data_IF_855567277810
#
_entry.id   IF_855567277810
#
_cell.length_a   1.000
_cell.length_b   1.000
_cell.length_c   1.000
_cell.angle_alpha   90.00
_cell.angle_beta   90.00
_cell.angle_gamma   90.00
#
_symmetry.space_group_name_H-M   'P 1'
#
loop_
_entity.id
_entity.type
_entity.pdbx_description
1 polymer ?
#
# COMPACT_ATOMS: atom_id res chain seq x y z
N UNK A 1 24.71 4.89 -4.67
CA UNK A 1 25.30 4.25 -3.24
C UNK A 1 24.31 3.78 -2.19
N UNK A 2 24.87 3.11 -2.10
CA UNK A 2 24.00 1.72 -1.41
C UNK A 2 23.48 2.02 -0.38
N UNK A 3 21.85 2.00 -0.46
CA UNK A 3 21.12 2.28 0.96
C UNK A 3 21.83 1.03 1.82
N UNK A 4 22.86 1.95 3.31
CA UNK A 4 23.11 1.03 4.32
C UNK A 4 21.84 0.63 5.21
N UNK A 5 21.40 -0.39 5.72
CA UNK A 5 21.13 -1.11 6.81
C UNK A 5 21.74 -0.85 7.61
N UNK A 6 21.69 -0.10 9.01
CA UNK A 6 22.74 -0.46 9.95
C UNK A 6 22.00 -1.42 11.16
N UNK A 7 21.93 -2.41 11.52
CA UNK A 7 21.43 -3.20 12.29
C UNK A 7 22.37 -3.14 13.88
N UNK A 8 22.10 -2.12 14.74
CA UNK A 8 22.52 -1.98 15.97
C UNK A 8 22.64 -2.97 17.23
N UNK A 9 23.64 -3.69 17.41
CA UNK A 9 22.81 -4.40 18.42
C UNK A 9 23.47 -3.93 20.09
N UNK A 10 22.36 -3.58 20.76
CA UNK A 10 22.76 -2.95 22.29
C UNK A 10 22.81 -4.58 23.08
N UNK A 11 24.23 -5.02 23.92
CA UNK A 11 23.40 -6.06 24.43
C UNK A 11 23.80 -4.69 26.04
N UNK A 12 22.88 -5.29 26.93
CA UNK A 12 22.40 -4.80 28.00
C UNK A 12 22.78 -5.79 29.13
N UNK A 13 23.59 -5.93 30.10
CA UNK A 13 24.09 -7.20 30.99
C UNK A 13 23.13 -6.49 32.76
N UNK A 14 22.53 -7.66 33.26
CA UNK A 14 22.16 -7.47 34.45
C UNK A 14 23.42 -7.55 35.45
N UNK A 15 24.07 -6.66 36.45
CA UNK A 15 24.74 -7.17 37.46
C UNK A 15 24.36 -7.63 38.95
N UNK A 16 23.59 -9.03 38.75
CA UNK A 16 23.18 -9.28 39.92
C UNK A 16 23.97 -8.87 41.12
N UNK A 17 23.53 -8.06 41.91
CA UNK A 17 24.09 -7.62 43.39
C UNK A 17 23.17 -6.80 43.88
N UNK A 18 22.46 -6.84 45.07
CA UNK A 18 21.66 -6.21 45.94
C UNK A 18 23.20 -4.84 46.63
N UNK A 19 22.41 -3.63 47.12
CA UNK A 19 22.85 -2.40 48.14
C UNK A 19 23.64 -1.86 46.44
N UNK A 20 23.24 -0.27 47.07
CA UNK A 20 23.59 0.63 45.74
C UNK A 20 23.73 1.14 44.38
N UNK A 21 22.34 2.06 44.37
CA UNK A 21 21.87 2.83 43.17
C UNK A 21 22.74 3.19 42.38
N UNK A 22 23.24 2.73 41.59
CA UNK A 22 23.60 3.16 40.13
C UNK A 22 24.41 1.93 38.93
N UNK A 23 23.23 2.22 38.33
CA UNK A 23 23.41 1.18 37.06
C UNK A 23 24.67 1.80 36.23
N UNK A 24 25.48 1.47 35.95
CA UNK A 24 26.57 1.86 34.59
C UNK A 24 26.42 0.91 33.71
N UNK A 25 25.88 1.53 32.59
CA UNK A 25 25.92 0.87 31.37
C UNK A 25 26.69 0.62 30.55
N UNK A 26 27.87 -0.64 30.47
CA UNK A 26 28.99 -1.10 29.85
C UNK A 26 28.61 -1.28 28.30
N UNK A 27 28.81 0.02 27.11
CA UNK A 27 28.53 -0.23 25.95
C UNK A 27 30.73 -1.04 25.33
N UNK A 28 30.13 -2.40 24.22
CA UNK A 28 31.18 -2.81 23.78
C UNK A 28 30.89 -2.15 22.10
N UNK A 29 31.70 -1.22 21.85
CA UNK A 29 31.72 -0.98 20.11
C UNK A 29 32.60 -1.78 19.29
N UNK A 30 31.86 -2.48 18.67
CA UNK A 30 32.52 -2.94 17.36
C UNK A 30 31.86 -2.15 16.29
N UNK A 31 32.65 -0.76 15.90
CA UNK A 31 31.66 -0.56 14.75
C UNK A 31 33.08 0.22 14.03
N UNK A 32 32.51 0.44 12.72
CA UNK A 32 33.49 1.03 11.87
C UNK A 32 32.02 2.50 11.13
N UNK A 33 32.55 3.75 11.62
CA UNK A 33 31.30 4.79 10.76
C UNK A 33 31.86 5.11 9.76
N UNK A 34 31.12 5.43 8.70
CA UNK A 34 31.13 5.81 7.42
C UNK A 34 31.39 7.22 7.16
N UNK A 35 30.40 7.97 8.42
CA UNK A 35 30.85 9.38 8.32
C UNK A 35 31.19 10.14 9.60
N UNK A 36 31.55 11.83 9.84
CA UNK A 36 31.65 12.16 11.07
C UNK A 36 30.26 12.34 11.69
N UNK A 37 29.63 12.98 11.06
CA UNK A 37 27.69 12.81 11.03
C UNK A 37 27.42 11.61 12.02
N UNK A 38 27.40 10.81 11.00
CA UNK A 38 26.93 9.10 12.30
C UNK A 38 27.56 9.31 13.21
N UNK A 39 28.73 9.46 13.65
CA UNK A 39 29.47 9.45 14.80
C UNK A 39 28.55 10.68 16.05
N UNK A 40 28.42 11.41 15.29
CA UNK A 40 27.72 12.95 16.43
C UNK A 40 26.18 12.31 16.67
N UNK A 41 25.71 11.83 15.45
CA UNK A 41 24.17 11.04 16.10
C UNK A 41 24.56 9.96 17.07
N UNK A 42 25.27 9.15 16.74
CA UNK A 42 25.04 7.90 17.51
C UNK A 42 25.79 8.89 19.30
N UNK A 43 26.61 9.49 19.46
CA UNK A 43 26.90 9.95 20.48
C UNK A 43 25.71 10.41 21.22
N UNK A 44 25.02 11.40 20.34
CA UNK A 44 23.83 12.05 21.02
C UNK A 44 23.01 10.88 21.23
N UNK A 45 22.56 9.69 20.06
CA UNK A 45 21.90 8.91 20.94
C UNK A 45 22.15 7.98 22.39
N UNK A 46 23.64 8.09 22.66
CA UNK A 46 23.85 7.30 23.65
C UNK A 46 24.12 8.10 24.91
N UNK A 47 23.98 9.67 24.74
CA UNK A 47 23.82 10.43 26.01
C UNK A 47 22.31 10.34 26.09
N UNK A 48 21.85 10.55 25.09
CA UNK A 48 20.32 10.14 26.13
C UNK A 48 19.63 9.35 26.27
N UNK A 49 20.17 8.01 25.85
CA UNK A 49 19.78 6.62 26.53
C UNK A 49 20.30 6.44 28.06
N UNK A 50 21.34 7.21 28.29
CA UNK A 50 22.35 6.84 30.05
C UNK A 50 21.11 7.87 30.54
N UNK A 51 20.47 8.93 30.42
CA UNK A 51 19.76 9.79 30.52
C UNK A 51 18.34 8.88 31.43
N UNK A 52 17.75 7.80 31.05
CA UNK A 52 16.65 6.49 31.04
C UNK A 52 17.31 5.79 32.45
N UNK A 53 16.56 6.07 33.52
CA UNK A 53 17.02 5.36 35.11
C UNK A 53 15.76 4.30 35.19
N UNK A 54 14.97 3.82 33.91
CA UNK A 54 14.35 2.82 34.51
C UNK A 54 13.71 2.36 33.24
N UNK A 55 14.05 0.74 32.78
CA UNK A 55 13.75 0.48 31.82
C UNK A 55 12.46 -0.86 32.36
N UNK A 56 11.23 -0.60 31.44
CA UNK A 56 9.86 -1.42 31.62
C UNK A 56 9.86 -2.90 31.49
N UNK A 57 9.17 -3.54 31.88
CA UNK A 57 8.92 -4.85 31.99
C UNK A 57 8.49 -5.10 30.44
N UNK A 58 9.39 -6.79 30.26
CA UNK A 58 9.51 -7.62 28.81
C UNK A 58 8.18 -7.07 27.72
N UNK A 59 8.52 -7.52 26.56
CA UNK A 59 7.15 -7.42 25.75
C UNK A 59 6.16 -6.56 25.57
N UNK A 60 6.91 -4.94 25.17
CA UNK A 60 6.00 -3.75 25.51
C UNK A 60 7.08 -2.76 24.13
N UNK A 61 6.37 -2.65 23.15
CA UNK A 61 6.81 -1.57 22.18
C UNK A 61 6.51 -0.44 22.36
N UNK A 62 7.79 0.70 22.93
CA UNK A 62 8.43 1.64 23.46
C UNK A 62 8.65 3.20 22.61
N UNK A 63 7.66 4.14 22.81
CA UNK A 63 7.97 5.10 21.39
C UNK A 63 7.82 6.29 22.32
N UNK A 64 9.62 6.76 22.69
CA UNK A 64 10.29 7.73 23.53
C UNK A 64 10.17 9.05 22.66
N UNK A 65 8.51 9.88 23.10
CA UNK A 65 8.44 10.87 21.99
C UNK A 65 9.69 11.91 21.94
N UNK A 66 10.98 12.08 23.32
CA UNK A 66 11.89 12.76 23.46
C UNK A 66 12.76 12.55 22.10
N UNK A 67 12.54 11.55 21.62
CA UNK A 67 13.86 11.02 20.79
C UNK A 67 14.00 10.72 19.07
N UNK A 68 12.74 10.19 19.10
CA UNK A 68 11.95 9.57 17.69
C UNK A 68 12.33 8.90 17.15
N UNK A 69 12.84 7.87 18.10
CA UNK A 69 13.06 6.19 18.23
C UNK A 69 12.06 5.17 18.82
N UNK A 70 11.81 4.26 18.03
CA UNK A 70 10.87 2.95 17.99
C UNK A 70 12.00 2.05 18.53
N UNK A 71 11.55 1.44 20.15
CA UNK A 71 11.97 0.37 20.59
C UNK A 71 11.53 -0.54 20.89
N UNK A 72 11.56 -1.86 20.27
CA UNK A 72 11.64 -3.54 20.91
C UNK A 72 11.84 -3.73 22.15
N UNK A 73 11.37 -4.40 23.07
CA UNK A 73 12.13 -5.40 23.79
C UNK A 73 11.22 -6.99 23.74
N UNK A 74 12.57 -8.00 23.70
CA UNK A 74 11.88 -8.96 23.78
C UNK A 74 12.75 -10.41 24.55
N UNK A 75 12.09 -11.10 25.19
CA UNK A 75 12.40 -12.38 26.47
C UNK A 75 13.36 -13.09 25.17
N UNK A 76 14.69 -13.41 25.32
CA UNK A 76 14.64 -14.49 24.13
C UNK A 76 15.40 -15.46 25.26
N UNK A 77 15.04 -16.82 25.14
CA UNK A 77 15.21 -17.84 26.33
C UNK A 77 16.71 -18.39 27.33
N UNK A 78 16.83 -18.35 28.20
CA UNK A 78 17.55 -18.71 29.19
C UNK A 78 18.44 -17.95 29.97
N UNK A 79 18.60 -16.80 29.06
CA UNK A 79 19.56 -15.96 29.72
C UNK A 79 18.70 -13.98 29.74
N UNK A 80 18.66 -13.27 30.94
CA UNK A 80 18.13 -12.36 30.92
C UNK A 80 18.78 -10.98 30.18
N UNK A 81 18.76 -11.01 28.48
CA UNK A 81 19.35 -9.84 27.84
C UNK A 81 18.19 -9.30 27.59
N UNK A 82 17.86 -7.86 27.19
CA UNK A 82 17.45 -6.54 26.48
C UNK A 82 17.78 -6.71 25.52
N UNK A 83 17.60 -6.95 23.85
CA UNK A 83 17.46 -6.66 23.04
C UNK A 83 17.01 -5.41 22.34
N UNK A 84 17.77 -4.59 22.67
CA UNK A 84 16.97 -3.11 21.60
C UNK A 84 17.41 -3.12 20.18
N UNK A 85 16.11 -3.77 19.20
CA UNK A 85 16.77 -2.58 17.70
C UNK A 85 15.86 -1.67 18.06
N UNK A 86 16.58 -0.62 17.27
CA UNK A 86 16.42 0.76 17.07
C UNK A 86 16.33 0.68 15.63
N UNK A 87 15.35 1.24 15.22
CA UNK A 87 15.01 1.21 13.71
C UNK A 87 14.97 3.22 13.71
N UNK A 88 16.39 3.29 12.92
CA UNK A 88 16.00 4.88 12.83
C UNK A 88 15.39 5.16 11.16
N UNK A 89 14.03 5.37 11.93
CA UNK A 89 13.72 6.21 10.43
C UNK A 89 14.29 7.64 10.80
N UNK A 90 15.08 7.81 10.26
CA UNK A 90 15.99 8.73 10.11
C UNK A 90 15.54 9.39 8.62
N UNK A 91 14.28 10.17 8.47
CA UNK A 91 13.92 11.02 7.55
C UNK A 91 15.29 11.74 6.69
N UNK A 92 15.74 10.86 6.27
CA UNK A 92 17.21 11.64 5.20
C UNK A 92 16.39 12.01 4.20
N UNK A 93 15.47 13.33 4.46
CA UNK A 93 15.53 13.87 2.87
C UNK A 93 14.31 14.70 3.49
N UNK A 94 14.81 16.08 3.97
CA UNK A 94 13.55 17.31 4.15
C UNK A 94 12.88 17.88 2.69
N UNK A 95 13.14 17.07 1.39
CA UNK A 95 12.99 17.62 0.21
C UNK A 95 11.69 16.75 -0.35
N UNK A 96 10.95 15.97 0.26
CA UNK A 96 9.97 15.00 -0.43
C UNK A 96 8.73 16.05 -0.34
N UNK A 97 8.35 17.12 -1.28
CA UNK A 97 7.03 17.66 -0.94
C UNK A 97 5.77 16.92 -1.48
N UNK A 98 5.04 16.13 -0.75
CA UNK A 98 3.91 15.39 -0.46
C UNK A 98 2.94 16.39 -0.16
N UNK A 99 1.47 16.25 -1.23
CA UNK A 99 0.66 17.14 -0.95
C UNK A 99 -0.27 16.51 -1.36
N UNK A 100 -1.18 16.77 -0.45
CA UNK A 100 -2.75 16.07 0.40
C UNK A 100 -3.92 16.97 -0.83
N UNK A 101 -4.85 16.57 -1.31
CA UNK A 101 -5.65 17.43 -1.74
C UNK A 101 -7.04 16.49 -2.26
N UNK A 102 -8.41 17.64 -2.57
CA UNK A 102 -9.82 16.71 -3.03
C UNK A 102 -9.66 17.42 -4.09
N UNK A 103 -9.88 16.94 -5.13
CA UNK A 103 -10.92 17.77 -6.43
C UNK A 103 -11.79 16.49 -6.83
N UNK A 104 -13.30 17.88 -6.79
CA UNK A 104 -14.30 17.97 -7.44
C UNK A 104 -15.18 16.02 -6.01
N UNK A 105 -14.64 15.73 -5.20
CA UNK A 105 -14.68 14.79 -4.29
C UNK A 105 -13.76 13.86 -4.21
N UNK A 106 -12.69 13.73 -5.03
CA UNK A 106 -11.75 13.20 -5.13
C UNK A 106 -10.69 13.27 -4.53
N UNK A 107 -10.23 12.23 -3.76
CA UNK A 107 -9.12 12.67 -2.59
C UNK A 107 -7.59 12.02 -3.24
N UNK A 108 -6.69 12.55 -3.39
CA UNK A 108 -5.23 12.07 -4.35
C UNK A 108 -4.34 12.82 -3.29
N UNK A 109 -3.00 12.19 -3.31
CA UNK A 109 -1.97 12.97 -2.95
C UNK A 109 -0.80 13.30 -4.63
N UNK A 110 -0.31 13.90 -4.33
CA UNK A 110 1.35 14.43 -5.30
C UNK A 110 2.30 14.34 -4.52
N UNK A 111 3.24 12.87 -4.98
CA UNK A 111 4.93 13.18 -4.82
C UNK A 111 5.51 14.09 -6.22
N UNK A 112 5.70 14.99 -5.02
CA UNK A 112 6.25 16.16 -6.36
C UNK A 112 8.21 15.89 -6.10
N UNK A 113 8.69 14.95 -7.36
CA UNK A 113 9.96 14.65 -6.97
C UNK A 113 10.93 15.04 -7.89
N UNK A 114 10.49 16.46 -9.10
CA UNK A 114 10.98 17.00 -9.73
C UNK A 114 12.38 17.90 -9.96
N UNK A 115 12.86 17.77 -8.53
CA UNK A 115 14.17 18.06 -8.03
C UNK A 115 15.12 16.74 -8.37
N UNK A 116 14.78 15.74 -7.79
CA UNK A 116 15.07 14.33 -7.82
C UNK A 116 15.56 14.03 -9.01
N UNK A 117 14.28 13.55 -10.09
CA UNK A 117 14.76 12.48 -11.25
C UNK A 117 14.64 13.58 -12.57
N UNK A 118 14.83 15.12 -12.41
CA UNK A 118 14.80 15.92 -13.31
C UNK A 118 15.40 15.49 -14.95
N UNK A 119 16.57 14.67 -14.69
CA UNK A 119 17.39 14.36 -15.95
C UNK A 119 17.43 13.23 -15.57
N UNK A 120 16.54 12.39 -15.17
CA UNK A 120 16.83 10.58 -15.04
C UNK A 120 15.12 10.39 -15.55
N UNK A 121 14.41 10.95 -16.19
CA UNK A 121 13.16 10.57 -16.55
C UNK A 121 12.30 11.48 -17.62
N UNK A 122 11.60 10.82 -18.55
CA UNK A 122 10.91 11.57 -19.37
C UNK A 122 9.60 12.41 -18.30
N UNK A 123 9.18 13.53 -18.55
CA UNK A 123 8.72 14.60 -17.21
C UNK A 123 6.92 14.42 -17.57
N UNK A 124 6.70 12.55 -17.78
CA UNK A 124 5.60 11.82 -17.83
C UNK A 124 5.15 11.88 -16.07
N UNK A 125 3.96 12.11 -15.53
CA UNK A 125 3.60 11.73 -14.48
C UNK A 125 3.16 10.49 -14.41
N UNK A 126 3.29 9.62 -13.11
CA UNK A 126 2.45 8.60 -12.78
C UNK A 126 1.53 8.82 -11.94
N UNK A 127 0.00 8.18 -12.08
CA UNK A 127 -0.75 7.65 -11.31
C UNK A 127 -1.24 6.70 -11.11
N UNK A 128 -1.22 6.44 -9.88
CA UNK A 128 -1.73 5.52 -9.31
C UNK A 128 -3.02 4.62 -8.44
N UNK A 129 -4.15 3.71 -9.34
CA UNK A 129 -5.04 3.35 -8.32
C UNK A 129 -5.18 2.37 -7.76
N UNK A 130 -5.96 2.13 -6.69
CA UNK A 130 -5.69 0.97 -6.02
C UNK A 130 -7.22 0.08 -5.89
N UNK A 131 -6.89 -0.84 -5.26
CA UNK A 131 -8.15 -1.68 -5.16
C UNK A 131 -8.72 -1.71 -4.37
N UNK A 132 -9.89 -2.72 -4.65
CA UNK A 132 -11.44 -2.73 -3.36
C UNK A 132 -10.98 -2.93 -2.11
N UNK A 133 -11.66 -1.98 -1.22
CA UNK A 133 -11.49 -1.83 0.32
C UNK A 133 -9.81 -0.76 0.34
N UNK A 134 -9.49 -0.39 -0.26
CA UNK A 134 -8.11 0.44 -0.25
C UNK A 134 -8.06 1.74 -0.07
N UNK A 135 -7.36 2.53 -0.12
CA UNK A 135 -7.28 3.80 -0.58
C UNK A 135 -5.99 3.99 -0.82
N UNK A 136 -5.32 5.50 -1.51
CA UNK A 136 -4.11 5.85 -1.99
C UNK A 136 -3.45 5.88 -0.67
N UNK A 137 -3.32 5.90 0.50
CA UNK A 137 -2.47 5.20 1.34
C UNK A 137 -1.65 3.92 1.49
N UNK A 138 -2.06 3.11 0.55
CA UNK A 138 -1.75 2.07 0.21
C UNK A 138 -0.64 2.10 -0.51
N UNK A 139 -0.08 2.69 -0.98
CA UNK A 139 0.72 3.00 -2.16
C UNK A 139 1.78 4.09 -1.17
N UNK A 140 1.97 4.17 -0.24
CA UNK A 140 2.70 5.32 0.52
C UNK A 140 4.11 4.63 0.53
N UNK A 141 4.62 3.55 0.55
CA UNK A 141 5.88 2.96 0.87
C UNK A 141 6.18 2.35 -1.26
N UNK A 142 4.99 1.77 -1.78
CA UNK A 142 5.27 1.83 -2.90
C UNK A 142 6.30 2.76 -3.79
N UNK A 143 5.19 3.75 -4.14
CA UNK A 143 5.81 5.45 -4.76
C UNK A 143 6.97 5.63 -4.51
N UNK A 144 7.85 5.80 -3.33
CA UNK A 144 8.53 5.82 -3.18
C UNK A 144 9.68 5.13 -3.93
N UNK A 145 9.35 4.04 -4.33
CA UNK A 145 10.67 3.07 -5.02
C UNK A 145 10.17 3.55 -6.95
N UNK A 146 9.38 4.41 -7.09
CA UNK A 146 8.78 4.97 -8.50
C UNK A 146 9.82 5.87 -8.72
N UNK A 147 10.50 5.96 -9.75
CA UNK A 147 11.27 6.95 -10.81
C UNK A 147 10.67 7.83 -11.88
N UNK A 148 9.77 8.52 -11.12
CA UNK A 148 9.09 9.43 -11.81
C UNK A 148 8.78 11.46 -11.49
N UNK A 149 9.18 11.93 -11.83
CA UNK A 149 9.13 13.21 -11.52
C UNK A 149 8.00 13.71 -10.34
N UNK A 150 7.16 13.26 -10.99
CA UNK A 150 5.15 13.17 -10.21
C UNK A 150 4.50 11.86 -10.19
N UNK A 151 4.30 11.88 -8.78
CA UNK A 151 3.81 10.15 -8.60
C UNK A 151 2.38 10.65 -7.69
N UNK A 152 1.31 10.53 -8.42
CA UNK A 152 0.02 10.65 -7.60
C UNK A 152 -0.97 9.77 -7.43
N UNK A 153 -1.07 9.62 -6.21
CA UNK A 153 -2.00 8.32 -5.58
C UNK A 153 -3.21 8.69 -5.60
N UNK A 154 -4.30 8.32 -5.97
CA UNK A 154 -5.92 8.60 -5.75
C UNK A 154 -6.65 7.67 -5.18
N UNK A 155 -7.63 7.80 -4.17
CA UNK A 155 -8.58 7.47 -4.05
C UNK A 155 -9.77 7.42 -4.42
N UNK A 156 -10.49 6.27 -5.59
CA UNK A 156 -11.47 5.71 -5.95
C UNK A 156 -12.54 6.51 -5.26
N UNK A 157 -13.42 6.88 -6.29
CA UNK A 157 -15.03 7.44 -5.39
C UNK A 157 -15.55 5.99 -4.55
N UNK A 158 -16.20 6.02 -3.39
CA UNK A 158 -16.08 5.14 -2.47
C UNK A 158 -14.94 4.49 -1.31
N UNK A 159 -14.42 5.41 -1.56
CA UNK A 159 -13.05 4.62 -1.35
C UNK A 159 -12.12 5.65 -0.22
N UNK A 160 -11.12 5.67 0.96
CA UNK A 160 -10.47 6.15 1.48
C UNK A 160 -11.20 7.68 1.97
N UNK A 161 -10.48 8.89 1.39
CA UNK A 161 -10.88 9.97 1.51
C UNK A 161 -11.96 10.85 0.45
N UNK A 162 -12.24 10.15 -0.66
CA UNK A 162 -13.02 10.47 -1.90
C UNK A 162 -14.49 10.10 -1.46
N UNK A 163 -15.14 10.76 -2.12
CA UNK A 163 -16.65 10.96 -1.88
C UNK A 163 -17.27 9.67 -1.61
N UNK A 164 -18.18 9.37 -1.46
CA UNK A 164 -19.46 8.11 -0.94
C UNK A 164 -20.29 8.98 -2.07
N UNK A 165 -20.75 7.68 -2.99
CA UNK A 165 -21.69 7.93 -4.09
C UNK A 165 -22.58 6.92 -3.79
N UNK A 166 -23.53 6.71 -4.58
CA UNK A 166 -24.46 5.93 -4.50
C UNK A 166 -23.93 4.67 -5.64
N UNK A 167 -23.19 4.63 -6.51
CA UNK A 167 -22.89 3.80 -7.08
C UNK A 167 -21.08 3.95 -7.65
N UNK A 168 -20.55 2.73 -8.89
CA UNK A 168 -19.67 2.12 -8.63
C UNK A 168 -19.06 2.15 -10.18
N UNK A 169 -19.82 2.65 -10.33
CA UNK A 169 -19.80 2.00 -12.65
C UNK A 169 -18.52 2.71 -13.09
N UNK A 170 -18.27 1.87 -14.25
CA UNK A 170 -16.50 2.44 -14.56
C UNK A 170 -16.65 3.44 -15.39
N UNK A 171 -17.69 4.18 -16.08
CA UNK A 171 -17.79 5.29 -16.76
C UNK A 171 -17.91 6.81 -16.21
N UNK A 172 -18.41 6.70 -14.74
CA UNK A 172 -18.32 7.62 -13.48
C UNK A 172 -16.98 7.41 -12.83
N UNK A 173 -16.47 6.42 -12.85
CA UNK A 173 -14.80 6.13 -12.09
C UNK A 173 -13.81 6.87 -13.25
N UNK A 174 -14.31 6.19 -14.58
CA UNK A 174 -13.47 7.16 -15.40
C UNK A 174 -13.49 8.70 -15.80
N UNK A 175 -14.55 9.58 -15.19
CA UNK A 175 -15.12 10.53 -15.25
C UNK A 175 -14.26 11.37 -14.19
N UNK A 176 -14.48 10.55 -12.97
CA UNK A 176 -13.57 10.77 -11.24
C UNK A 176 -11.88 10.96 -11.97
N UNK A 177 -11.22 10.50 -12.73
CA UNK A 177 -9.92 10.07 -13.06
C UNK A 177 -9.78 11.18 -14.13
N UNK A 178 -10.57 11.63 -15.05
CA UNK A 178 -10.31 12.69 -15.84
C UNK A 178 -10.62 13.80 -15.67
N UNK A 179 -11.30 14.05 -14.88
CA UNK A 179 -11.80 15.46 -14.15
C UNK A 179 -10.24 15.81 -13.35
N UNK A 180 -9.56 14.71 -12.33
CA UNK A 180 -8.42 14.93 -11.35
C UNK A 180 -7.69 15.26 -12.51
N UNK A 181 -7.20 14.57 -13.41
CA UNK A 181 -6.13 14.95 -14.38
C UNK A 181 -6.19 15.97 -15.22
N UNK A 182 -7.72 16.57 -15.78
CA UNK A 182 -7.53 17.76 -16.31
C UNK A 182 -7.29 19.26 -15.40
N UNK A 183 -7.73 19.07 -14.00
CA UNK A 183 -7.83 19.96 -13.09
C UNK A 183 -5.90 19.98 -12.66
N UNK A 184 -5.44 19.04 -12.49
CA UNK A 184 -4.22 19.03 -12.32
C UNK A 184 -3.29 19.45 -14.13
N UNK A 185 -4.00 19.50 -15.22
CA UNK A 185 -3.19 20.17 -15.97
C UNK A 185 -2.22 19.24 -16.96
N UNK A 186 -2.82 17.88 -16.57
CA UNK A 186 -1.88 16.46 -16.84
C UNK A 186 -3.11 16.00 -17.91
N UNK A 187 -2.11 16.10 -19.53
CA UNK A 187 -2.12 15.99 -20.96
C UNK A 187 -2.19 14.65 -21.06
N UNK A 188 -0.77 14.05 -20.56
CA UNK A 188 -0.59 12.54 -20.47
C UNK A 188 0.07 12.49 -19.27
N UNK A 189 0.19 10.95 -19.18
CA UNK A 189 0.55 10.39 -17.82
C UNK A 189 0.63 8.36 -18.04
N UNK A 190 1.96 7.96 -17.30
CA UNK A 190 1.27 6.70 -16.96
C UNK A 190 0.12 6.03 -15.93
N UNK A 191 -0.97 5.87 -16.25
CA UNK A 191 -1.50 5.31 -15.59
C UNK A 191 -1.45 3.64 -15.08
N UNK A 192 -1.24 3.67 -13.87
CA UNK A 192 -1.07 1.88 -12.82
C UNK A 192 -2.13 1.87 -11.87
N UNK A 193 -2.69 0.33 -12.31
CA UNK A 193 -4.13 0.43 -11.69
C UNK A 193 -3.87 -1.27 -10.95
N UNK A 194 -4.00 -1.41 -9.71
CA UNK A 194 -4.43 -2.52 -9.09
C UNK A 194 -5.75 -3.20 -9.04
N UNK A 195 -5.62 -4.53 -9.61
CA UNK A 195 -7.48 -5.14 -9.12
C UNK A 195 -8.37 -4.19 -9.43
N UNK A 196 -9.24 -3.52 -8.51
CA UNK A 196 -10.48 -2.90 -8.97
C UNK A 196 -9.69 -1.53 -9.08
N UNK A 197 -8.82 -0.72 -9.24
CA UNK A 197 -8.42 0.42 -9.63
C UNK A 197 -7.26 -0.37 -11.31
N UNK A 198 -6.85 -1.40 -11.37
CA UNK A 198 -6.69 -2.04 -12.75
C UNK A 198 -7.68 -1.91 -13.70
N UNK A 199 -8.96 -2.32 -13.48
CA UNK A 199 -10.25 -2.63 -14.16
C UNK A 199 -10.34 -1.17 -14.49
N UNK A 200 -10.45 -0.17 -13.16
CA UNK A 200 -10.88 1.17 -13.74
C UNK A 200 -9.77 1.86 -14.75
N UNK A 201 -8.48 1.73 -14.54
CA UNK A 201 -7.40 2.16 -15.27
C UNK A 201 -7.52 1.39 -16.94
N UNK A 202 -7.80 0.70 -16.78
CA UNK A 202 -8.28 -0.23 -18.50
C UNK A 202 -9.35 0.23 -19.06
N UNK A 203 -10.23 0.51 -18.25
CA UNK A 203 -11.44 1.06 -19.43
C UNK A 203 -11.37 2.33 -19.17
N UNK A 204 -10.72 3.09 -18.30
CA UNK A 204 -10.68 4.66 -18.80
C UNK A 204 -9.47 4.66 -20.10
N UNK A 205 -8.17 3.92 -20.18
CA UNK A 205 -7.37 3.90 -21.49
C UNK A 205 -8.05 3.46 -22.70
N UNK A 206 -8.81 2.31 -22.84
CA UNK A 206 -9.41 2.22 -23.35
C UNK A 206 -10.70 3.02 -24.37
N UNK A 207 -11.14 3.92 -23.83
CA UNK A 207 -11.90 4.65 -23.99
C UNK A 207 -11.23 6.42 -24.27
N UNK A 208 -9.82 6.81 -23.74
CA UNK A 208 -9.26 7.68 -23.60
C UNK A 208 -7.90 7.75 -23.91
N UNK A 209 -7.67 6.80 -24.58
CA UNK A 209 -5.94 6.34 -25.23
C UNK A 209 -4.94 7.43 -25.37
N UNK A 210 -5.48 9.13 -25.85
CA UNK A 210 -4.64 9.48 -25.52
C UNK A 210 -4.02 10.60 -24.91
N UNK A 211 -4.95 9.91 -23.22
CA UNK A 211 -4.22 10.69 -22.05
C UNK A 211 -3.24 9.73 -21.31
N UNK A 212 -3.05 8.51 -21.58
CA UNK A 212 -2.02 7.68 -21.25
C UNK A 212 -0.62 7.73 -22.03
N UNK A 213 0.02 7.67 -21.90
CA UNK A 213 1.28 6.78 -22.48
C UNK A 213 1.80 5.59 -22.29
N UNK A 214 1.93 5.80 -21.16
CA UNK A 214 1.55 4.09 -20.53
C UNK A 214 0.59 3.65 -19.82
N UNK A 215 0.12 2.30 -19.68
CA UNK A 215 -0.79 1.39 -19.04
C UNK A 215 0.05 0.19 -18.21
N UNK A 216 -0.31 0.42 -16.98
CA UNK A 216 0.57 -0.55 -15.92
C UNK A 216 -0.95 -1.46 -15.34
N UNK A 217 -0.73 -2.84 -15.31
CA UNK A 217 -1.98 -3.57 -14.55
C UNK A 217 -1.44 -4.13 -13.70
N UNK A 218 -1.93 -4.50 -12.51
CA UNK A 218 -1.28 -4.98 -11.36
C UNK A 218 -2.28 -6.02 -11.04
N UNK A 219 -2.39 -7.79 -11.42
CA UNK A 219 -2.82 -8.76 -11.34
C UNK A 219 -4.26 -8.68 -11.19
N UNK A 220 -4.94 -8.26 -12.48
CA UNK A 220 -6.23 -8.68 -12.74
C UNK A 220 -6.63 -8.29 -14.13
N UNK A 221 -7.55 -8.84 -14.30
CA UNK A 221 -7.91 -9.04 -16.07
C UNK A 221 -9.39 -8.48 -16.19
N UNK A 222 -9.49 -7.85 -17.70
CA UNK A 222 -10.73 -7.11 -18.30
C UNK A 222 -11.64 -8.44 -18.47
N UNK A 223 -11.90 -9.05 -17.49
CA UNK A 223 -12.88 -10.31 -17.51
C UNK A 223 -14.02 -10.31 -16.42
N UNK A 224 -15.07 -10.79 -17.21
CA UNK A 224 -16.46 -10.70 -16.09
C UNK A 224 -16.41 -11.79 -14.99
N UNK A 225 -15.92 -11.80 -13.75
CA UNK A 225 -15.38 -12.36 -12.78
C UNK A 225 -16.86 -12.77 -12.17
N UNK A 226 -18.17 -12.35 -12.44
CA UNK A 226 -19.49 -12.66 -12.23
C UNK A 226 -19.74 -14.17 -13.01
N UNK A 227 -19.53 -14.39 -13.72
CA UNK A 227 -19.40 -16.14 -14.60
C UNK A 227 -18.05 -16.79 -14.69
N UNK A 228 -17.32 -16.29 -13.69
CA UNK A 228 -15.81 -17.35 -13.47
C UNK A 228 -16.47 -18.60 -12.34
N UNK A 229 -16.25 -20.07 -13.38
CA UNK A 229 -16.47 -21.11 -12.90
C UNK A 229 -15.11 -21.77 -12.11
N UNK A 230 -14.29 -20.76 -11.89
CA UNK A 230 -13.10 -21.18 -11.55
C UNK A 230 -13.01 -20.06 -9.63
N UNK A 231 -13.63 -20.77 -8.34
CA UNK A 231 -13.59 -19.96 -7.35
C UNK A 231 -12.24 -19.24 -6.82
N UNK A 232 -12.75 -17.92 -7.20
CA UNK A 232 -11.33 -17.06 -6.43
C UNK A 232 -11.51 -17.47 -5.17
N UNK A 233 -10.12 -18.01 -4.40
CA UNK A 233 -9.94 -18.07 -2.62
C UNK A 233 -10.03 -16.70 -1.96
N UNK A 234 -10.58 -16.91 -1.09
CA UNK A 234 -10.28 -15.88 0.34
C UNK A 234 -8.63 -15.50 0.29
N UNK A 235 -8.15 -14.38 1.12
CA UNK A 235 -9.12 -13.40 0.87
C UNK A 235 -9.34 -12.81 -0.01
N UNK A 236 -9.14 -13.14 -1.25
CA UNK A 236 -9.75 -12.06 -2.87
C UNK A 236 -10.46 -12.25 -3.39
N UNK A 237 -11.31 -13.00 -2.15
CA UNK A 237 -12.91 -13.00 -2.87
C UNK A 237 -13.95 -12.10 -2.59
N UNK A 238 -13.82 -11.19 -3.56
CA UNK A 238 -14.39 -10.02 -3.46
C UNK A 238 -15.97 -9.77 -3.01
N UNK A 239 -16.44 -10.69 -3.32
CA UNK A 239 -17.69 -11.17 -3.14
C UNK A 239 -18.17 -11.67 -2.27
N UNK A 240 -17.77 -12.60 -0.98
CA UNK A 240 -18.25 -13.14 -0.20
C UNK A 240 -17.24 -12.26 0.98
N UNK A 241 -16.27 -11.57 1.03
CA UNK A 241 -15.60 -10.51 2.24
C UNK A 241 -16.47 -9.30 1.68
N UNK A 242 -17.30 -8.82 0.20
CA UNK A 242 -17.98 -7.75 0.69
C UNK A 242 -19.33 -8.21 1.37
N UNK A 243 -19.57 -8.92 1.19
CA UNK A 243 -21.14 -9.82 1.71
C UNK A 243 -21.12 -9.35 2.95
N UNK A 244 -19.87 -9.97 3.58
CA UNK A 244 -19.43 -9.90 5.33
C UNK A 244 -19.85 -9.17 5.97
N UNK A 245 -18.75 -7.77 5.07
CA UNK A 245 -18.62 -6.66 5.35
C UNK A 245 -20.13 -5.86 5.70
N UNK A 246 -20.58 -6.01 4.81
CA UNK A 246 -22.03 -5.70 4.62
C UNK A 246 -23.43 -6.07 5.76
N UNK A 247 -22.45 -7.17 6.06
CA UNK A 247 -23.08 -7.95 7.23
C UNK A 247 -22.98 -7.77 8.76
N UNK A 248 -21.63 -7.38 8.84
CA UNK A 248 -21.14 -6.88 9.68
C UNK A 248 -21.28 -5.20 10.35
N UNK A 249 -21.30 -4.21 9.43
CA UNK A 249 -21.78 -3.00 9.22
C UNK A 249 -23.28 -3.30 9.91
N UNK A 250 -23.74 -3.60 8.94
CA UNK A 250 -25.76 -3.63 9.52
C UNK A 250 -26.31 -4.34 10.11
N UNK A 251 -25.44 -5.28 10.55
CA UNK A 251 -26.36 -6.47 11.63
C UNK A 251 -25.55 -6.32 13.16
N UNK A 252 -24.08 -5.76 12.65
CA UNK A 252 -22.85 -6.08 13.90
C UNK A 252 -22.68 -4.60 14.62
N UNK A 253 -22.79 -4.08 13.78
CA UNK A 253 -22.63 -2.62 13.61
C UNK A 253 -21.29 -2.20 15.26
N UNK A 254 -20.12 -2.29 14.73
CA UNK A 254 -18.98 -2.38 15.48
C UNK A 254 -18.94 -0.65 16.16
N UNK A 255 -18.47 -0.81 17.58
CA UNK A 255 -18.16 0.66 17.99
C UNK A 255 -16.76 1.00 17.79
N UNK A 256 -16.02 -0.18 17.53
CA UNK A 256 -14.55 0.08 17.74
C UNK A 256 -13.56 -0.90 16.99
N UNK A 257 -12.26 -0.50 16.47
CA UNK A 257 -11.75 -1.56 15.53
C UNK A 257 -11.56 -2.96 16.17
N UNK A 258 -11.88 -3.04 17.60
CA UNK A 258 -11.77 -4.79 18.32
C UNK A 258 -12.56 -4.99 18.02
N UNK A 259 -13.65 -4.89 18.26
CA UNK A 259 -15.29 -5.28 18.09
C UNK A 259 -14.86 -5.22 16.69
N UNK A 260 -14.82 -4.62 15.38
CA UNK A 260 -15.10 -5.50 13.94
C UNK A 260 -14.07 -6.57 13.67
N UNK A 261 -12.78 -6.42 14.09
CA UNK A 261 -11.95 -7.55 13.95
C UNK A 261 -12.35 -8.69 14.95
N UNK A 262 -13.40 -8.66 15.88
CA UNK A 262 -13.93 -10.08 16.27
C UNK A 262 -14.93 -10.52 15.51
N UNK A 263 -16.17 -9.51 14.70
CA UNK A 263 -16.92 -9.82 14.16
C UNK A 263 -16.47 -10.57 12.73
N UNK A 264 -15.36 -10.17 12.54
CA UNK A 264 -14.34 -10.40 11.50
C UNK A 264 -14.13 -11.95 11.31
N UNK A 265 -13.18 -11.94 12.35
CA UNK A 265 -12.83 -13.40 13.07
C UNK A 265 -13.51 -14.52 12.82
N UNK A 266 -15.05 -13.88 13.63
CA UNK A 266 -16.13 -15.07 14.00
C UNK A 266 -16.74 -15.41 12.94
N UNK A 267 -16.73 -14.46 11.37
CA UNK A 267 -17.40 -14.87 9.93
C UNK A 267 -16.15 -15.38 9.09
N UNK A 268 -15.09 -14.85 9.48
CA UNK A 268 -13.81 -15.60 8.70
C UNK A 268 -12.32 -16.00 9.43
N UNK A 269 -12.97 -17.14 10.02
CA UNK A 269 -11.96 -17.74 11.73
C UNK A 269 -10.58 -18.18 10.90
N UNK A 270 -10.16 -18.25 9.39
CA UNK A 270 -9.12 -18.58 8.97
C UNK A 270 -8.01 -16.88 8.20
N UNK A 271 -9.28 -16.00 8.42
CA UNK A 271 -8.55 -15.01 7.96
C UNK A 271 -7.39 -14.60 8.24
N UNK A 272 -6.30 -14.07 7.64
CA UNK A 272 -5.12 -13.81 8.32
C UNK A 272 -4.82 -12.49 8.65
N UNK A 273 -3.91 -12.60 9.84
CA UNK A 273 -4.45 -11.03 10.78
C UNK A 273 -3.52 -9.84 9.42
N UNK A 274 -2.99 -10.08 8.30
CA UNK A 274 -2.51 -9.11 7.55
C UNK A 274 -3.56 -8.93 6.82
N UNK A 275 -4.15 -9.30 6.53
CA UNK A 275 -5.62 -9.34 5.55
C UNK A 275 -6.75 -8.51 6.60
N UNK A 276 -7.16 -8.84 7.62
CA UNK A 276 -7.54 -8.00 8.71
C UNK A 276 -7.25 -6.97 9.27
N UNK A 277 -6.08 -6.86 9.39
CA UNK A 277 -5.79 -5.24 9.51
C UNK A 277 -5.32 -4.57 8.12
N UNK A 278 -5.38 -4.86 7.03
CA UNK A 278 -5.70 -4.05 5.83
C UNK A 278 -7.12 -3.89 6.05
N UNK A 279 -8.28 -4.57 5.93
CA UNK A 279 -9.47 -4.00 6.10
C UNK A 279 -9.73 -2.72 7.25
N UNK A 280 -9.25 -3.31 8.24
CA UNK A 280 -9.21 -2.13 8.98
C UNK A 280 -8.47 -0.77 8.82
N UNK A 281 -7.58 -0.74 7.73
CA UNK A 281 -7.69 0.72 7.36
C UNK A 281 -8.64 1.45 6.75
N UNK A 282 -9.70 0.60 6.62
CA UNK A 282 -10.89 1.30 5.73
C UNK A 282 -11.31 1.83 7.17
N UNK A 283 -11.28 1.64 8.30
CA UNK A 283 -12.09 2.22 9.76
C UNK A 283 -11.31 3.62 9.96
N UNK A 284 -12.51 4.46 10.38
CA UNK A 284 -11.78 5.08 11.37
C UNK A 284 -12.76 5.42 12.98
N UNK A 285 -11.55 5.50 13.65
CA UNK A 285 -11.99 5.30 14.91
C UNK A 285 -11.81 6.54 15.43
N UNK A 286 -13.34 6.83 16.67
CA UNK A 286 -13.27 7.75 17.38
C UNK A 286 -13.39 7.79 18.74
N UNK A 287 -11.95 7.47 19.44
CA UNK A 287 -12.28 6.48 20.84
C UNK A 287 -13.16 7.52 21.54
N UNK A 288 -13.03 9.17 21.59
CA UNK A 288 -13.92 10.31 22.63
C UNK A 288 -15.42 9.44 22.70
N UNK A 289 -16.06 9.32 21.37
CA UNK A 289 -17.19 9.12 21.21
C UNK A 289 -17.31 7.61 20.97
N UNK A 290 -16.50 6.84 20.92
CA UNK A 290 -16.77 5.48 21.02
C UNK A 290 -17.64 5.08 19.90
N UNK A 291 -16.93 5.42 18.57
CA UNK A 291 -17.86 5.47 17.17
C UNK A 291 -16.69 5.05 15.71
N UNK A 292 -17.41 4.39 15.27
CA UNK A 292 -16.27 3.59 14.00
C UNK A 292 -17.01 4.36 12.79
N UNK A 293 -16.05 4.81 11.99
CA UNK A 293 -16.78 5.28 10.16
C UNK A 293 -16.18 4.22 9.52
N UNK A 294 -17.16 4.04 8.83
CA UNK A 294 -16.29 3.53 7.55
C UNK A 294 -15.53 4.07 6.55
N UNK A 295 -14.34 4.02 5.85
CA UNK A 295 -13.62 5.35 5.19
C UNK A 295 -14.15 4.37 3.31
N UNK A 296 -15.08 3.28 3.57
CA UNK A 296 -15.83 2.64 2.23
C UNK A 296 -17.00 2.66 2.22
N UNK A 297 -17.25 2.92 1.65
CA UNK A 297 -18.82 2.88 1.36
C UNK A 297 -19.36 1.52 0.65
N UNK A 298 -19.49 0.43 1.63
CA UNK A 298 -19.57 -0.87 1.89
C UNK A 298 -21.19 -1.10 1.15
N UNK A 299 -22.18 0.55 0.82
CA UNK A 299 -23.45 -0.02 0.85
C UNK A 299 -23.46 -0.30 -0.67
N UNK A 300 -22.78 0.90 -1.54
CA UNK A 300 -22.47 0.83 -2.65
C UNK A 300 -21.57 -0.06 -3.26
N UNK A 301 -20.53 -0.26 -2.75
CA UNK A 301 -19.66 -1.25 -3.22
C UNK A 301 -20.58 -2.69 -3.19
N UNK A 302 -20.80 -3.26 -2.41
CA UNK A 302 -22.32 -4.42 -2.36
C UNK A 302 -23.21 -4.29 -3.13
N UNK A 303 -23.87 -2.78 -3.21
CA UNK A 303 -25.05 -3.04 -4.41
C UNK A 303 -24.25 -3.19 -5.68
N UNK A 304 -23.08 -2.19 -6.08
CA UNK A 304 -22.55 -2.59 -7.21
C UNK A 304 -21.76 -3.55 -7.54
N UNK A 305 -21.57 -4.48 -6.77
CA UNK A 305 -20.82 -5.54 -6.65
C UNK A 305 -20.57 -6.37 -7.83
N UNK A 306 -21.75 -6.48 -8.87
CA UNK A 306 -22.06 -7.18 -9.40
C UNK A 306 -21.24 -6.44 -10.86
N UNK A 307 -21.41 -5.13 -10.94
CA UNK A 307 -21.01 -4.22 -12.11
C UNK A 307 -19.27 -4.62 -11.67
N UNK A 308 -18.97 -4.19 -10.89
CA UNK A 308 -17.18 -4.20 -10.96
C UNK A 308 -16.26 -5.21 -10.90
N UNK A 309 -17.36 -6.28 -10.62
CA UNK A 309 -17.06 -7.57 -10.93
C UNK A 309 -17.11 -8.27 -12.37
N UNK A 310 -17.29 -7.27 -13.35
CA UNK A 310 -17.50 -7.03 -14.51
C UNK A 310 -16.69 -6.62 -15.30
N UNK A 311 -16.36 -6.74 -17.02
CA UNK A 311 -15.88 -5.23 -17.68
C UNK A 311 -16.88 -5.46 -18.66
N UNK A 312 -17.43 -3.75 -18.84
CA UNK A 312 -18.29 -3.51 -20.02
C UNK A 312 -17.99 -3.66 -21.31
N UNK A 313 -16.57 -3.65 -21.65
CA UNK A 313 -16.22 -3.15 -23.06
C UNK A 313 -16.25 -4.24 -24.15
N UNK A 314 -16.35 -4.56 -25.18
CA UNK A 314 -16.13 -5.24 -25.92
C UNK A 314 -14.72 -5.17 -26.70
N UNK A 315 -14.08 -6.43 -26.76
CA UNK A 315 -12.63 -6.26 -27.51
C UNK A 315 -12.86 -6.05 -29.01
N UNK A 316 -13.61 -6.73 -29.92
CA UNK A 316 -14.45 -5.87 -31.14
C UNK A 316 -13.87 -4.31 -31.49
N UNK A 317 -14.37 -3.51 -30.32
CA UNK A 317 -14.77 -2.37 -30.47
C UNK A 317 -13.55 -1.59 -29.63
N UNK A 318 -12.79 -2.02 -28.84
CA UNK A 318 -12.14 -1.15 -28.30
C UNK A 318 -10.77 -1.59 -28.35
N UNK A 319 -9.72 -1.36 -28.59
CA UNK A 319 -8.43 -1.66 -28.67
C UNK A 319 -7.43 -0.35 -28.26
N UNK A 320 -6.40 -0.91 -26.87
CA UNK A 320 -4.99 -0.03 -26.94
C UNK A 320 -4.15 -0.21 -27.39
N UNK A 321 -3.20 0.54 -28.22
CA UNK A 321 -2.09 0.72 -28.98
C UNK A 321 -0.70 1.08 -28.03
N UNK A 322 -0.85 1.70 -27.23
CA UNK A 322 0.08 2.69 -26.72
C UNK A 322 0.54 1.51 -25.76
N UNK A 323 2.01 1.56 -24.99
CA UNK A 323 2.41 0.64 -24.27
C UNK A 323 1.73 0.10 -23.34
N UNK A 324 1.71 -1.37 -23.04
CA UNK A 324 0.60 -1.81 -21.91
C UNK A 324 1.34 -2.92 -21.02
N UNK A 325 1.41 -2.70 -20.03
CA UNK A 325 2.04 -4.20 -19.16
C UNK A 325 1.04 -4.81 -18.01
N UNK A 326 0.83 -6.01 -18.03
CA UNK A 326 0.82 -7.11 -17.28
C UNK A 326 1.04 -7.25 -16.06
N UNK A 327 1.23 -6.87 -14.55
CA UNK A 327 2.28 -7.81 -13.48
C UNK A 327 1.38 -8.49 -13.09
N UNK A 328 2.14 -9.90 -13.17
CA UNK A 328 0.74 -10.95 -12.71
C UNK A 328 1.41 -11.40 -11.52
N UNK A 329 0.63 -11.85 -10.35
CA UNK A 329 0.81 -12.75 -9.22
C UNK A 329 0.67 -14.15 -9.64
N UNK A 330 2.09 -14.85 -9.58
CA UNK A 330 2.03 -16.34 -9.63
C UNK A 330 0.87 -17.60 -8.64
N UNK A 331 0.99 -16.90 -7.56
CA UNK A 331 0.04 -17.64 -6.78
C UNK A 331 -1.48 -17.05 -6.55
N UNK A 332 -2.09 -16.16 -6.91
CA UNK A 332 -3.16 -15.66 -7.56
C UNK A 332 -4.09 -16.61 -8.05
N UNK A 333 -5.15 -16.75 -7.73
CA UNK A 333 -6.27 -17.26 -8.58
C UNK A 333 -7.23 -16.10 -9.48
N UNK A 334 -6.50 -14.83 -9.35
CA UNK A 334 -7.67 -13.79 -10.07
C UNK A 334 -7.03 -13.87 -11.78
N UNK A 335 -5.94 -14.21 -12.01
CA UNK A 335 -5.33 -13.83 -13.47
C UNK A 335 -4.86 -15.47 -13.63
N UNK A 336 -4.12 -16.61 -12.94
CA UNK A 336 -3.53 -17.57 -13.54
C UNK A 336 -4.25 -18.39 -13.81
N UNK A 337 -5.54 -18.54 -12.74
CA UNK A 337 -6.70 -19.43 -13.41
C UNK A 337 -7.68 -19.25 -13.89
N UNK A 338 -7.80 -18.30 -14.92
CA UNK A 338 -8.36 -18.28 -15.98
C UNK A 338 -8.21 -18.64 -17.45
N UNK A 339 -8.71 -19.32 -17.81
CA UNK A 339 -8.25 -19.91 -19.08
C UNK A 339 -7.94 -19.44 -20.14
N UNK A 340 -6.74 -19.17 -20.72
CA UNK A 340 -6.67 -17.89 -22.08
C UNK A 340 -6.74 -17.03 -21.51
N UNK A 341 -6.00 -16.47 -20.00
CA UNK A 341 -6.00 -14.88 -20.05
C UNK A 341 -4.96 -14.21 -20.63
N UNK A 342 -3.84 -14.93 -21.73
CA UNK A 342 -3.01 -14.19 -22.30
C UNK A 342 -4.04 -13.95 -23.65
N UNK A 343 -4.72 -14.31 -24.01
CA UNK A 343 -5.95 -14.15 -25.14
C UNK A 343 -6.67 -13.01 -24.69
N UNK A 344 -6.98 -12.88 -23.85
CA UNK A 344 -7.75 -11.84 -22.56
C UNK A 344 -7.09 -10.80 -23.03
N UNK A 345 -5.99 -10.77 -22.36
CA UNK A 345 -5.08 -9.39 -22.43
C UNK A 345 -5.11 -9.18 -23.99
N UNK A 346 -4.45 -9.87 -24.85
CA UNK A 346 -3.90 -9.18 -26.35
C UNK A 346 -5.14 -9.14 -26.97
N UNK A 347 -6.64 -9.58 -26.35
CA UNK A 347 -7.92 -8.94 -27.76
C UNK A 347 -7.89 -7.44 -27.17
N UNK A 348 -7.45 -6.67 -25.93
CA UNK A 348 -7.92 -5.75 -25.67
C UNK A 348 -6.67 -5.02 -26.08
N UNK A 349 -5.75 -5.53 -25.84
CA UNK A 349 -3.92 -4.80 -25.77
C UNK A 349 -3.11 -5.54 -26.44
N UNK A 350 -3.34 -5.18 -27.78
CA UNK A 350 -2.75 -6.11 -28.64
C UNK A 350 -0.77 -5.92 -28.59
N UNK A 351 -0.63 -4.80 -27.68
CA UNK A 351 0.79 -4.11 -27.01
C UNK A 351 1.24 -5.01 -26.07
N UNK A 352 0.61 -5.41 -25.55
CA UNK A 352 0.88 -5.87 -24.02
C UNK A 352 1.82 -6.79 -23.81
N UNK A 353 2.83 -6.29 -23.19
CA UNK A 353 3.84 -7.43 -22.38
C UNK A 353 3.43 -7.84 -21.10
N UNK A 354 3.45 -9.39 -20.70
CA UNK A 354 2.90 -10.13 -19.33
C UNK A 354 4.43 -10.62 -18.25
N UNK A 355 4.29 -9.88 -17.50
CA UNK A 355 5.29 -10.42 -16.82
C UNK A 355 4.77 -11.25 -15.17
N UNK A 356 4.99 -12.01 -14.71
CA UNK A 356 4.75 -12.87 -13.69
C UNK A 356 5.82 -12.91 -12.75
N UNK A 357 5.13 -12.99 -11.40
CA UNK A 357 6.07 -12.37 -10.34
C UNK A 357 5.75 -14.01 -9.35
N UNK A 358 6.60 -14.52 -9.19
CA UNK A 358 6.67 -15.59 -9.07
C UNK A 358 6.28 -16.36 -7.27
N UNK A 359 6.66 -15.06 -6.53
CA UNK A 359 6.69 -15.28 -4.83
C UNK A 359 5.25 -14.21 -4.65
N UNK A 360 4.30 -13.47 -5.21
CA UNK A 360 3.54 -12.87 -5.21
C UNK A 360 2.24 -13.26 -5.09
N UNK A 361 1.01 -13.11 -4.02
CA UNK A 361 0.19 -13.45 -4.41
C UNK A 361 -0.52 -12.21 -4.43
N UNK A 362 -1.63 -11.74 -4.87
CA UNK A 362 -2.55 -10.83 -5.68
C UNK A 362 -1.89 -9.46 -4.95
N UNK A 363 -0.98 -9.43 -3.92
CA UNK A 363 -0.71 -7.59 -3.48
C UNK A 363 0.95 -7.76 -4.18
N UNK A 364 1.30 -7.75 -5.67
CA UNK A 364 2.81 -7.45 -6.13
C UNK A 364 3.32 -6.24 -5.79
N UNK A 365 2.75 -5.11 -5.10
CA UNK A 365 3.35 -4.20 -5.16
C UNK A 365 3.51 -4.51 -3.27
N UNK A 366 2.97 -5.52 -2.77
CA UNK A 366 3.54 -5.24 -1.42
C UNK A 366 4.62 -6.56 -1.27
N UNK A 367 4.11 -7.75 -1.84
CA UNK A 367 5.16 -9.24 -1.92
C UNK A 367 6.47 -9.13 -2.10
N UNK A 368 6.36 -8.58 -3.76
CA UNK A 368 7.78 -8.29 -4.60
C UNK A 368 7.36 -6.90 -4.70
N UNK A 369 7.67 -5.60 -4.05
CA UNK A 369 7.64 -4.55 -4.26
C UNK A 369 9.03 -3.74 -4.69
N UNK A 370 9.82 -4.04 -4.23
CA UNK A 370 10.99 -3.65 -5.45
C UNK A 370 11.44 -4.26 -6.61
N UNK A 371 10.92 -5.46 -7.13
CA UNK A 371 10.96 -6.02 -8.60
C UNK A 371 9.94 -5.45 -9.08
N UNK A 372 8.59 -4.74 -8.23
CA UNK A 372 7.69 -5.05 -8.90
C UNK A 372 8.00 -3.13 -9.35
N UNK A 373 8.32 -2.69 -8.59
CA UNK A 373 9.08 -0.93 -8.96
C UNK A 373 10.17 -1.16 -10.26
N UNK A 374 10.98 -2.21 -10.44
CA UNK A 374 12.31 -2.31 -10.93
C UNK A 374 11.83 -1.93 -12.15
N UNK A 375 10.64 -3.19 -12.70
CA UNK A 375 9.44 -3.38 -13.53
C UNK A 375 8.94 -2.32 -13.97
N UNK A 376 8.92 -1.54 -13.31
CA UNK A 376 7.88 -0.49 -13.96
C UNK A 376 8.85 0.70 -14.39
N UNK A 377 10.08 0.85 -13.69
CA UNK A 377 11.01 2.16 -13.84
C UNK A 377 11.92 1.60 -15.34
N UNK A 378 11.55 0.47 -15.37
CA UNK A 378 12.37 0.02 -16.63
C UNK A 378 11.53 0.01 -17.49
N UNK A 379 10.35 0.53 -17.55
CA UNK A 379 9.03 0.30 -18.79
C UNK A 379 9.23 1.44 -19.26
N UNK A 380 9.38 2.75 -18.16
CA UNK A 380 8.69 4.21 -18.44
C UNK A 380 10.10 5.07 -19.08
N UNK A 381 11.48 4.05 -19.02
CA UNK A 381 12.57 4.59 -19.90
C UNK A 381 12.95 3.86 -21.21
N UNK A 382 12.04 2.93 -21.21
CA UNK A 382 12.09 2.76 -23.13
C UNK A 382 10.83 3.71 -23.69
#
# INVERSE_FOLDING_TARGET
>A
MPILFYIFYIFCFPLINLSERTSKINYHNNYRFVSSEDKSMMNNFFIKLNKIKNFPNYNTLWKIKKCGYFFLSYKNGKNNWNRISVNTITSSNNNEKITDDVLDGISFSIRDNTHIFKNETKDIPIVLLHGCYGSRKNFIFFSKLLKSNKVITMDLRNHGDSKHTENMRFDEIENDIKNVLKKLHIKECCLIGFSLGGKASMYCALKNSSLFSHLIIMDILPFNYNCNKNPIKLPFNISQVTSILYHIKHEKKPRNKLEFLQYLKCELPDISNSFAQFLCMSLKENNDKNQLTWKINIDAIYKDLPFIMNFPLNSQEYKYLNPCNFIIAKKSDLVCSIPNFDKIIKDYFPSASQIILENSTHTVYIDEAQQCADIINGMLNK
#
